data_IF_552879166161
#
_entry.id   IF_552879166161
#
_cell.length_a   1.000
_cell.length_b   1.000
_cell.length_c   1.000
_cell.angle_alpha   90.00
_cell.angle_beta   90.00
_cell.angle_gamma   90.00
#
_symmetry.space_group_name_H-M   'P 1'
#
loop_
_entity.id
_entity.type
_entity.pdbx_description
1 polymer ?
#
# COMPACT_ATOMS: atom_id res chain seq x y z
N UNK A 1 7.91 -11.56 16.22
CA UNK A 1 7.90 -10.30 15.51
C UNK A 1 9.34 -9.00 15.80
N UNK A 2 9.91 -9.13 14.77
CA UNK A 2 11.60 -8.48 14.93
C UNK A 2 10.84 -7.14 14.25
N UNK A 3 11.62 -6.06 15.19
CA UNK A 3 11.47 -4.79 14.91
C UNK A 3 12.50 -3.84 14.44
N UNK A 4 13.06 -3.91 13.04
CA UNK A 4 13.73 -3.39 12.24
C UNK A 4 13.92 -1.60 12.76
N UNK A 5 14.85 -1.16 12.38
CA UNK A 5 15.10 0.44 12.25
C UNK A 5 14.38 1.23 11.06
N UNK A 6 13.99 2.66 11.84
CA UNK A 6 13.20 3.58 10.87
C UNK A 6 14.20 4.01 9.79
N UNK A 7 13.73 4.23 8.98
CA UNK A 7 14.21 4.72 7.78
C UNK A 7 14.18 6.02 7.85
N UNK A 8 15.78 6.82 7.77
CA UNK A 8 15.70 8.22 7.50
C UNK A 8 15.34 9.17 6.59
N UNK A 9 14.55 9.64 7.15
CA UNK A 9 13.56 10.82 6.52
C UNK A 9 12.44 10.11 6.20
N UNK A 10 11.72 9.28 6.72
CA UNK A 10 10.58 8.67 6.83
C UNK A 10 9.50 9.67 7.75
N UNK A 11 8.60 10.36 7.20
CA UNK A 11 7.54 11.21 7.62
C UNK A 11 6.83 10.79 8.39
N UNK A 12 6.20 11.24 9.56
CA UNK A 12 5.45 10.50 10.63
C UNK A 12 3.75 10.35 10.00
N UNK A 13 3.27 11.49 9.62
CA UNK A 13 1.85 11.57 9.04
C UNK A 13 1.82 13.01 7.65
N UNK A 14 0.84 12.18 7.11
CA UNK A 14 0.49 12.80 5.66
C UNK A 14 -1.28 12.78 5.81
N UNK A 15 -1.54 13.72 5.78
CA UNK A 15 -3.32 14.06 5.97
C UNK A 15 -3.58 15.34 4.83
N UNK A 16 -4.93 14.69 4.05
CA UNK A 16 -5.49 15.72 2.96
C UNK A 16 -6.47 15.91 3.54
N UNK A 17 -7.00 17.12 3.38
CA UNK A 17 -8.62 17.74 3.20
C UNK A 17 -9.30 17.40 1.77
N UNK A 18 -10.20 16.31 1.62
CA UNK A 18 -11.02 16.35 0.34
C UNK A 18 -12.33 16.58 0.04
N UNK A 19 -12.61 18.24 1.22
CA UNK A 19 -13.80 18.66 1.11
C UNK A 19 -14.65 19.43 0.05
N UNK A 20 -13.28 19.99 -0.61
CA UNK A 20 -13.37 20.97 -1.69
C UNK A 20 -13.62 19.81 -2.90
N UNK A 21 -13.43 18.78 -3.23
CA UNK A 21 -13.73 17.36 -4.31
C UNK A 21 -15.25 17.34 -3.79
N UNK A 22 -15.35 16.52 -3.15
CA UNK A 22 -16.51 15.94 -2.25
C UNK A 22 -17.83 17.02 -2.79
N UNK A 23 -17.36 18.49 -2.47
CA UNK A 23 -18.90 19.94 -2.74
C UNK A 23 -18.55 19.63 -4.03
N UNK A 24 -17.90 19.97 -4.48
CA UNK A 24 -17.72 20.87 -5.73
C UNK A 24 -18.03 19.69 -7.21
N UNK A 25 -17.63 18.38 -7.06
CA UNK A 25 -17.72 17.59 -7.65
C UNK A 25 -18.49 16.13 -7.50
N UNK A 26 -19.15 16.16 -6.45
CA UNK A 26 -19.61 15.07 -5.56
C UNK A 26 -18.82 13.74 -5.51
N UNK A 27 -17.33 14.04 -5.27
CA UNK A 27 -16.72 12.68 -5.35
C UNK A 27 -16.55 12.14 -3.61
N UNK A 28 -16.97 11.31 -3.68
CA UNK A 28 -16.96 10.22 -2.62
C UNK A 28 -16.19 8.61 -2.94
N UNK A 29 -15.44 8.40 -2.11
CA UNK A 29 -15.05 7.10 -2.22
C UNK A 29 -16.08 5.67 -2.24
N UNK A 30 -15.32 5.00 -3.09
CA UNK A 30 -16.50 3.76 -3.40
C UNK A 30 -16.56 3.04 -2.40
N UNK A 31 -15.21 2.51 -2.27
CA UNK A 31 -14.75 1.47 -0.69
C UNK A 31 -14.05 1.88 0.40
N UNK A 32 -14.78 1.08 1.27
CA UNK A 32 -14.02 1.34 2.16
C UNK A 32 -12.30 0.61 2.82
N UNK A 33 -11.67 1.31 3.55
CA UNK A 33 -10.49 0.40 3.81
C UNK A 33 -10.21 -0.78 3.62
N UNK A 34 -10.69 -1.04 4.72
CA UNK A 34 -11.00 -2.51 4.82
C UNK A 34 -11.44 -3.53 3.59
N UNK A 35 -12.67 -3.00 3.26
CA UNK A 35 -12.73 -3.81 2.05
C UNK A 35 -11.86 -4.13 0.68
N UNK A 36 -11.20 -2.75 0.05
CA UNK A 36 -10.14 -2.78 -0.83
C UNK A 36 -8.98 -3.36 -0.92
N UNK A 37 -8.46 -2.98 0.89
CA UNK A 37 -7.36 -4.14 1.28
C UNK A 37 -7.51 -5.42 0.87
N UNK A 38 -8.53 -5.89 1.68
CA UNK A 38 -8.92 -7.52 0.86
C UNK A 38 -8.93 -7.77 -0.10
N UNK A 39 -9.86 -7.04 -1.16
CA UNK A 39 -9.50 -7.22 -2.77
C UNK A 39 -8.39 -6.86 -3.32
N UNK A 40 -7.75 -6.33 -2.42
CA UNK A 40 -5.75 -5.80 -3.04
C UNK A 40 -5.36 -7.14 -3.02
N UNK A 41 -5.13 -7.70 -1.66
CA UNK A 41 -4.33 -8.79 -1.12
C UNK A 41 -5.05 -10.16 -2.02
N UNK A 42 -6.32 -10.07 -1.93
CA UNK A 42 -6.65 -11.29 -3.00
C UNK A 42 -6.52 -11.07 -4.58
N UNK A 43 -5.84 -9.98 -4.91
CA UNK A 43 -5.57 -10.00 -6.35
C UNK A 43 -3.82 -9.67 -6.33
N UNK A 44 -3.56 -10.00 -4.96
CA UNK A 44 -1.65 -10.44 -5.54
C UNK A 44 -1.40 -11.70 -5.46
N UNK A 45 -2.57 -12.35 -4.29
CA UNK A 45 -2.40 -14.03 -4.12
C UNK A 45 -2.47 -14.20 -5.67
N UNK A 46 -4.26 -14.70 -6.26
CA UNK A 46 -4.41 -14.91 -7.49
C UNK A 46 -3.47 -14.52 -8.92
N UNK A 47 -2.32 -13.53 -8.81
CA UNK A 47 -1.92 -12.98 -10.00
C UNK A 47 -0.41 -12.96 -10.09
N UNK A 48 0.12 -13.97 -9.00
CA UNK A 48 1.24 -14.27 -9.57
C UNK A 48 2.27 -14.24 -10.68
N UNK A 49 1.75 -14.70 -11.63
CA UNK A 49 2.50 -14.37 -13.12
C UNK A 49 2.04 -13.07 -13.52
N UNK A 50 2.06 -11.93 -12.69
CA UNK A 50 2.06 -10.74 -13.16
C UNK A 50 2.84 -9.80 -12.33
N UNK A 51 3.29 -9.81 -11.15
CA UNK A 51 4.31 -9.56 -10.03
C UNK A 51 5.68 -10.29 -9.58
N UNK A 52 5.58 -11.54 -9.74
CA UNK A 52 6.34 -12.30 -9.90
C UNK A 52 8.02 -12.07 -11.17
N UNK A 53 7.44 -11.80 -12.04
CA UNK A 53 8.73 -10.88 -12.90
C UNK A 53 9.23 -9.75 -13.12
N UNK A 54 8.25 -9.03 -12.09
CA UNK A 54 8.82 -7.83 -11.63
C UNK A 54 9.99 -7.61 -10.08
N UNK A 55 9.67 -9.16 -9.62
CA UNK A 55 10.32 -8.89 -8.24
C UNK A 55 11.75 -9.11 -8.28
N UNK A 56 12.56 -8.83 -7.23
CA UNK A 56 13.91 -8.35 -7.77
C UNK A 56 14.81 -9.66 -6.51
N UNK A 57 15.31 -9.75 -6.23
CA UNK A 57 16.47 -10.13 -5.26
C UNK A 57 16.01 -9.74 -3.99
N UNK A 58 16.07 -8.58 -3.86
CA UNK A 58 15.57 -7.33 -2.89
C UNK A 58 14.61 -7.84 -1.94
N UNK A 59 13.65 -7.89 -3.32
CA UNK A 59 12.10 -7.99 -2.89
C UNK A 59 11.77 -9.08 -2.49
N UNK A 60 12.60 -10.08 -2.57
CA UNK A 60 12.34 -11.81 -2.43
C UNK A 60 13.14 -11.81 -0.75
N UNK A 61 14.11 -11.09 -0.69
CA UNK A 61 15.19 -11.28 0.24
C UNK A 61 14.51 -11.48 1.85
N UNK A 62 15.00 -12.67 2.91
CA UNK A 62 14.08 -12.75 3.81
C UNK A 62 14.49 -11.89 5.09
N UNK A 63 15.46 -11.10 4.36
CA UNK A 63 15.97 -10.35 5.38
C UNK A 63 16.60 -8.68 4.71
N UNK A 64 15.73 -7.50 4.26
CA UNK A 64 16.18 -7.00 3.14
C UNK A 64 16.62 -5.46 3.76
N UNK A 65 16.39 -5.78 5.24
CA UNK A 65 16.85 -4.63 6.02
C UNK A 65 18.21 -4.72 6.88
N UNK A 66 19.30 -5.96 6.82
CA UNK A 66 20.39 -6.30 6.63
C UNK A 66 21.21 -5.40 5.82
#
# INVERSE_FOLDING_TARGET
MEHVEDRPGHDLRYSLDSSKARRELGWHPRHSFDEALKKTVDWYVNNEWWWLPLADERTLSPAPWK
#
